data_IF_807338835657
#
_entry.id   IF_807338835657
#
_cell.length_a   1.000
_cell.length_b   1.000
_cell.length_c   1.000
_cell.angle_alpha   90.00
_cell.angle_beta   90.00
_cell.angle_gamma   90.00
#
_symmetry.space_group_name_H-M   'P 1'
#
loop_
_entity.id
_entity.type
_entity.pdbx_description
1 polymer ?
#
# COMPACT_ATOMS: atom_id res chain seq x y z
N UNK A 1 10.40 30.39 5.98
CA UNK A 1 10.09 28.54 6.67
C UNK A 1 10.17 28.29 5.09
N UNK A 2 10.87 27.39 4.81
CA UNK A 2 10.53 26.64 3.14
C UNK A 2 9.61 25.96 4.00
N UNK A 3 8.30 26.31 2.74
CA UNK A 3 7.21 25.22 2.61
C UNK A 3 7.61 23.92 1.91
N UNK A 4 8.12 22.94 2.31
CA UNK A 4 8.35 21.58 2.51
C UNK A 4 7.40 21.18 1.55
N UNK A 5 6.30 21.37 0.45
CA UNK A 5 5.74 20.70 -0.40
C UNK A 5 6.41 19.78 -1.01
N UNK A 6 7.02 18.49 0.14
CA UNK A 6 7.12 17.20 -0.30
C UNK A 6 6.17 16.39 -1.52
N UNK A 7 6.59 16.48 -2.19
CA UNK A 7 5.60 15.35 -3.29
C UNK A 7 5.27 14.26 -3.06
N UNK A 8 3.93 14.06 -2.98
CA UNK A 8 3.79 12.84 -2.58
C UNK A 8 4.11 11.57 -3.02
N UNK A 9 4.52 10.64 -2.72
CA UNK A 9 4.70 9.01 -3.54
C UNK A 9 3.43 8.64 -3.67
N UNK A 10 3.73 7.89 -4.72
CA UNK A 10 2.74 7.31 -5.48
C UNK A 10 3.38 6.08 -5.99
N UNK A 11 3.31 4.85 -5.42
CA UNK A 11 3.13 3.62 -5.55
C UNK A 11 2.19 3.60 -7.01
N UNK A 12 2.20 2.89 -7.68
CA UNK A 12 1.27 2.17 -8.60
C UNK A 12 0.85 1.42 -9.62
N UNK A 13 1.99 0.11 -8.50
CA UNK A 13 2.05 -0.94 -9.01
C UNK A 13 2.87 -1.82 -8.48
N UNK A 14 2.26 -2.46 -7.56
CA UNK A 14 2.50 -3.67 -5.86
C UNK A 14 1.59 -4.89 -6.37
N UNK A 15 2.63 -6.09 -6.00
CA UNK A 15 2.55 -7.31 -6.05
C UNK A 15 2.23 -7.48 -4.73
N UNK A 16 1.08 -8.78 -3.94
CA UNK A 16 1.07 -9.27 -2.92
C UNK A 16 0.90 -10.74 -3.20
N UNK A 17 1.09 -11.64 -1.79
CA UNK A 17 1.04 -12.84 -1.73
C UNK A 17 -0.13 -13.95 -2.43
N UNK A 18 -1.34 -12.73 -2.67
CA UNK A 18 -2.15 -13.03 -3.62
C UNK A 18 -2.05 -13.19 -4.97
N UNK A 19 -0.89 -12.80 -5.73
CA UNK A 19 -0.67 -13.36 -7.14
C UNK A 19 1.06 -14.01 -6.33
N UNK A 20 1.94 -13.20 -7.11
CA UNK A 20 3.34 -13.48 -7.66
C UNK A 20 4.32 -12.18 -6.53
N UNK A 21 3.45 -11.55 -5.63
CA UNK A 21 3.97 -10.52 -4.88
C UNK A 21 4.88 -11.36 -3.19
N UNK A 22 5.52 -10.24 -2.96
CA UNK A 22 6.29 -11.21 -1.75
C UNK A 22 6.21 -11.03 -0.25
N UNK A 23 5.14 -9.91 -0.03
CA UNK A 23 4.69 -9.02 1.13
C UNK A 23 3.00 -9.78 0.87
N UNK A 24 2.29 -9.59 2.31
CA UNK A 24 1.22 -9.86 2.62
C UNK A 24 0.08 -8.96 2.27
N UNK A 25 -0.93 -8.36 1.95
CA UNK A 25 -1.54 -7.16 1.89
C UNK A 25 -1.38 -6.29 3.09
N UNK A 26 -1.56 -7.20 4.04
CA UNK A 26 -1.12 -6.03 5.71
C UNK A 26 0.06 -5.62 5.51
N UNK A 27 1.47 -6.46 5.45
CA UNK A 27 2.99 -6.15 5.45
C UNK A 27 3.30 -5.08 3.90
N UNK A 28 2.48 -5.33 3.21
CA UNK A 28 2.60 -4.20 1.71
C UNK A 28 2.33 -2.52 2.50
N UNK A 29 0.92 -2.56 3.13
CA UNK A 29 0.59 -1.69 3.56
C UNK A 29 1.46 -0.72 4.49
N UNK A 30 2.07 -1.68 5.15
CA UNK A 30 2.92 -1.35 6.68
C UNK A 30 4.26 -0.59 5.76
N UNK A 31 4.80 -1.43 5.04
CA UNK A 31 5.83 -0.78 3.83
C UNK A 31 5.59 -0.08 3.51
N UNK A 32 4.69 0.51 2.67
CA UNK A 32 3.85 1.74 2.25
C UNK A 32 4.23 3.17 3.01
N UNK A 33 3.58 2.49 4.47
CA UNK A 33 3.88 3.69 5.63
C UNK A 33 5.26 4.26 6.17
N UNK A 34 6.02 2.89 6.18
CA UNK A 34 6.96 3.56 6.75
C UNK A 34 8.03 3.79 5.14
N UNK A 35 7.97 3.51 4.34
CA UNK A 35 8.60 4.37 3.01
C UNK A 35 7.94 5.64 2.73
N UNK A 36 6.99 6.08 3.01
CA UNK A 36 6.29 7.63 3.13
C UNK A 36 5.59 7.05 1.79
N UNK A 37 4.99 6.82 1.38
CA UNK A 37 4.15 6.39 -0.23
C UNK A 37 3.06 6.53 0.73
N UNK A 38 2.43 7.85 -0.33
CA UNK A 38 1.28 8.40 0.63
C UNK A 38 -0.21 7.77 -0.42
N UNK A 39 0.32 7.43 -1.79
CA UNK A 39 -0.96 6.20 -2.24
C UNK A 39 -0.33 4.81 -3.15
N UNK A 40 -1.24 3.74 -2.37
CA UNK A 40 -0.09 2.75 -2.83
C UNK A 40 -1.93 1.96 -3.74
N UNK A 41 -1.06 1.29 -5.03
CA UNK A 41 -1.77 0.23 -6.02
C UNK A 41 -1.62 -0.88 -5.95
N UNK A 42 -2.53 -1.61 -5.13
CA UNK A 42 -1.79 -3.29 -5.32
C UNK A 42 -2.95 -3.73 -6.97
N UNK A 43 -1.91 -3.98 -7.50
CA UNK A 43 -2.38 -4.85 -8.89
C UNK A 43 -1.81 -6.41 -9.29
N UNK A 44 -2.71 -7.02 -8.38
CA UNK A 44 -1.78 -8.28 -8.33
C UNK A 44 -2.47 -8.88 -10.05
N UNK A 45 -2.14 -9.80 -9.99
CA UNK A 45 -2.19 -10.90 -11.81
C UNK A 45 -4.06 -11.39 -11.52
N UNK A 46 -4.94 -10.47 -12.15
CA UNK A 46 -6.10 -11.44 -12.75
C UNK A 46 -6.71 -11.42 -11.64
N UNK A 47 -6.38 -10.92 -10.13
CA UNK A 47 -7.27 -11.22 -9.14
C UNK A 47 -7.34 -9.51 -8.57
N UNK A 48 -8.56 -9.65 -7.12
CA UNK A 48 -8.69 -8.57 -6.38
C UNK A 48 -8.66 -8.51 -4.73
N UNK A 49 -8.43 -10.58 -4.74
CA UNK A 49 -8.54 -10.74 -3.47
C UNK A 49 -7.55 -10.20 -2.22
N UNK A 50 -6.75 -9.89 -2.14
CA UNK A 50 -5.48 -8.81 -1.35
C UNK A 50 -6.44 -7.36 -1.29
N UNK A 51 -7.42 -6.90 -1.48
CA UNK A 51 -7.93 -5.27 -1.67
C UNK A 51 -8.76 -5.55 -0.28
N UNK A 52 -9.64 -6.52 -0.20
CA UNK A 52 -10.60 -6.76 1.41
C UNK A 52 -9.29 -6.83 2.70
N UNK A 53 -8.30 -7.90 2.81
CA UNK A 53 -7.39 -7.44 4.03
C UNK A 53 -6.48 -6.68 3.77
N UNK A 54 -6.19 -5.72 2.70
CA UNK A 54 -5.15 -4.39 3.03
C UNK A 54 -6.28 -3.49 3.58
N UNK A 55 -7.33 -3.51 3.01
CA UNK A 55 -8.35 -2.20 3.57
C UNK A 55 -8.91 -2.51 5.00
N UNK A 56 -8.68 -3.61 5.65
CA UNK A 56 -8.99 -4.07 6.54
C UNK A 56 -7.90 -3.36 7.81
N UNK A 57 -6.47 -3.61 7.35
CA UNK A 57 -5.46 -3.40 8.02
C UNK A 57 -5.56 -1.92 7.90
N UNK A 58 -5.62 -0.82 6.59
CA UNK A 58 -5.59 0.59 7.15
C UNK A 58 -6.15 0.46 8.31
N UNK A 59 -7.88 0.20 8.30
CA UNK A 59 -9.14 0.82 9.09
C UNK A 59 -8.29 0.06 10.36
N UNK A 60 -7.69 -0.92 10.57
CA UNK A 60 -7.39 -1.22 11.80
C UNK A 60 -6.32 -0.47 12.51
N UNK A 61 -5.48 0.18 11.93
CA UNK A 61 -3.99 0.97 12.42
C UNK A 61 -4.59 2.64 12.33
N UNK A 62 -5.68 2.93 11.29
CA UNK A 62 -6.06 4.44 11.26
C UNK A 62 -5.18 5.33 10.48
N UNK A 63 -5.03 4.46 9.29
CA UNK A 63 -3.80 5.25 8.53
C UNK A 63 -4.87 5.48 7.08
N UNK A 64 -4.59 6.66 6.47
CA UNK A 64 -5.63 7.65 5.64
C UNK A 64 -5.84 6.82 4.47
#
# INVERSE_FOLDING_TARGET
MSDTNYAVIYDLHSHTTASDGLLTPETLVHRAVEMRVGTLAITDHDTTAAIPAAREEISRCGWP
#
